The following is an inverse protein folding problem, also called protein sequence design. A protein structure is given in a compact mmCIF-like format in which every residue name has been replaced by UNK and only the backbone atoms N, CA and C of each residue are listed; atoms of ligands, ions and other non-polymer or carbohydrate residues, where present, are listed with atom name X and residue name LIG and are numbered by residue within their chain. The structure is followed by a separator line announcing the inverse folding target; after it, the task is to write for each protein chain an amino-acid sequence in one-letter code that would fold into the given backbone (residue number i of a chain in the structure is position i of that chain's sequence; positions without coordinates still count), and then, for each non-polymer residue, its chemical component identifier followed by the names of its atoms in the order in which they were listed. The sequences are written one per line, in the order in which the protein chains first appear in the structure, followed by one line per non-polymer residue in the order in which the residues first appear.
data_IF_898950431879
#
_entry.id   IF_898950431879
#
_cell.length_a   1.000
_cell.length_b   1.000
_cell.length_c   1.000
_cell.angle_alpha   90.00
_cell.angle_beta   90.00
_cell.angle_gamma   90.00
#
_symmetry.space_group_name_H-M   'P 1'
#
loop_
_entity.id
_entity.type
_entity.pdbx_description
1 polymer ?
#
# COMPACT_ATOMS: atom_id res chain seq x y z
N UNK A 1 9.23 4.83 12.35
CA UNK A 1 8.06 4.24 12.47
C UNK A 1 7.88 3.70 10.79
N UNK A 2 7.38 2.23 10.60
CA UNK A 2 7.45 1.83 9.17
C UNK A 2 6.35 2.35 8.22
N UNK A 3 6.31 3.28 7.49
CA UNK A 3 4.93 3.22 6.25
C UNK A 3 5.46 2.40 5.35
N UNK A 4 3.94 2.02 4.57
CA UNK A 4 3.96 0.93 3.22
C UNK A 4 2.53 1.58 2.93
N UNK A 5 2.67 1.92 1.37
CA UNK A 5 1.79 2.60 1.00
C UNK A 5 1.10 1.35 -0.30
N UNK A 6 -0.05 1.31 -0.51
CA UNK A 6 -0.86 0.77 -1.93
C UNK A 6 -0.56 1.05 -2.71
N UNK A 7 -0.18 1.25 -4.11
CA UNK A 7 -0.42 2.20 -5.07
C UNK A 7 -0.59 1.36 -6.32
N UNK A 8 -2.26 2.00 -7.18
CA UNK A 8 -2.00 1.52 -7.93
C UNK A 8 -0.95 2.35 -9.29
N UNK A 9 -1.14 1.53 -10.61
CA UNK A 9 -0.70 2.41 -11.70
C UNK A 9 -1.78 2.09 -13.07
N UNK A 10 -1.89 3.45 -13.31
CA UNK A 10 -3.14 3.70 -14.44
C UNK A 10 -2.50 5.06 -15.11
N UNK A 11 -2.64 4.20 -16.59
CA UNK A 11 -2.26 5.42 -17.46
C UNK A 11 -0.85 6.36 -17.44
N UNK A 12 -0.32 5.81 -16.50
CA UNK A 12 1.40 6.12 -16.43
C UNK A 12 1.63 7.31 -15.17
N UNK A 13 0.05 7.30 -14.11
CA UNK A 13 0.25 7.76 -13.24
C UNK A 13 0.17 7.00 -12.50
N UNK A 14 0.90 7.03 -10.66
CA UNK A 14 0.98 6.39 -9.79
C UNK A 14 -0.16 6.62 -8.40
N UNK A 15 -1.27 6.32 -7.82
CA UNK A 15 -2.04 6.84 -7.07
C UNK A 15 -1.87 5.91 -5.93
N UNK A 16 -2.06 6.85 -4.59
CA UNK A 16 -1.99 5.83 -3.17
C UNK A 16 -3.80 5.24 -3.34
N UNK A 17 -3.78 4.50 -3.24
CA UNK A 17 -4.97 3.78 -2.75
C UNK A 17 -4.90 3.85 -0.87
N UNK A 18 -3.71 3.18 -0.55
CA UNK A 18 -4.51 2.82 1.20
C UNK A 18 -2.57 3.29 1.38
N UNK A 19 -2.52 4.28 2.89
CA UNK A 19 -1.44 4.17 3.57
C UNK A 19 -1.77 3.47 4.92
N UNK A 20 -1.12 2.66 5.04
CA UNK A 20 -0.29 1.72 6.35
C UNK A 20 0.56 1.88 6.96
N UNK A 21 0.51 2.50 8.57
CA UNK A 21 1.68 2.94 9.22
C UNK A 21 1.97 1.25 10.31
N UNK A 22 2.94 0.61 10.80
CA UNK A 22 3.23 0.10 11.53
C UNK A 22 3.13 0.10 13.11
N UNK A 23 2.12 -0.25 13.93
CA UNK A 23 2.05 0.21 15.47
C UNK A 23 2.82 0.21 15.80
N UNK A 24 3.09 0.62 16.98
CA UNK A 24 4.40 0.37 18.02
C UNK A 24 4.69 -1.03 18.73
N UNK A 25 3.36 -1.84 19.03
CA UNK A 25 3.11 -2.44 19.46
C UNK A 25 2.77 -4.19 18.43
N UNK A 26 2.87 -3.87 17.28
CA UNK A 26 3.14 -4.96 16.30
C UNK A 26 4.62 -5.10 15.76
N UNK A 27 5.03 -6.30 15.75
CA UNK A 27 5.96 -7.24 14.84
C UNK A 27 5.74 -6.58 13.61
N UNK A 28 7.50 -6.79 13.17
CA UNK A 28 7.66 -6.39 11.76
C UNK A 28 6.99 -7.66 10.61
N UNK A 29 6.45 -8.72 11.50
CA UNK A 29 5.93 -10.01 10.60
C UNK A 29 4.76 -9.77 10.23
N UNK A 30 4.50 -9.56 11.58
CA UNK A 30 2.95 -8.90 11.29
C UNK A 30 2.69 -7.70 10.49
N UNK A 31 3.42 -6.94 10.59
CA UNK A 31 2.80 -5.51 9.90
C UNK A 31 2.97 -6.28 8.68
N UNK A 32 3.65 -6.99 7.57
CA UNK A 32 4.09 -7.91 6.61
C UNK A 32 3.23 -8.58 5.88
N UNK A 33 2.52 -9.86 7.18
CA UNK A 33 1.36 -10.23 7.05
C UNK A 33 0.14 -9.46 6.45
N UNK A 34 0.19 -8.53 7.36
CA UNK A 34 -1.60 -7.80 7.10
C UNK A 34 -0.98 -7.07 5.78
N UNK A 35 0.19 -6.21 5.38
CA UNK A 35 0.01 -5.52 4.33
C UNK A 35 -0.39 -6.72 2.76
N UNK A 36 0.41 -7.99 2.98
CA UNK A 36 0.08 -9.36 2.28
C UNK A 36 -1.50 -9.36 1.84
N UNK A 37 -2.15 -9.67 2.86
CA UNK A 37 -3.46 -10.04 3.29
C UNK A 37 -4.26 -8.66 2.03
N UNK A 38 -3.56 -7.55 3.00
CA UNK A 38 -4.59 -6.07 2.06
C UNK A 38 -4.15 -5.72 0.93
N UNK A 39 -3.23 -6.15 -0.18
CA UNK A 39 -2.84 -6.55 -1.36
C UNK A 39 -3.67 -7.82 -2.07
N UNK A 40 -4.05 -8.45 -1.59
CA UNK A 40 -4.79 -9.74 -1.74
C UNK A 40 -6.34 -9.84 -1.96
N UNK A 41 -6.93 -8.56 -0.85
CA UNK A 41 -7.99 -8.42 -0.65
C UNK A 41 -8.41 -7.12 -1.77
N UNK A 42 -6.97 -6.00 -2.04
CA UNK A 42 -7.78 -5.41 -3.40
C UNK A 42 -7.54 -5.58 -4.43
N UNK A 43 -6.85 -6.87 -4.76
CA UNK A 43 -7.00 -7.45 -5.88
C UNK A 43 -7.83 -8.02 -6.14
N UNK A 44 -8.80 -9.15 -5.23
CA UNK A 44 -9.87 -9.65 -5.23
C UNK A 44 -11.14 -8.44 -6.08
N UNK A 45 -11.04 -7.68 -5.33
CA UNK A 45 -12.20 -6.50 -6.12
C UNK A 45 -11.99 -5.82 -7.17
N UNK A 46 -10.31 -6.09 -7.54
CA UNK A 46 -10.33 -5.70 -9.43
C UNK A 46 -9.36 -4.55 -9.03
N UNK A 47 -8.62 -4.08 -7.87
CA UNK A 47 -7.52 -3.29 -7.83
C UNK A 47 -6.06 -3.95 -8.00
N UNK A 48 -5.63 -3.25 -9.04
CA UNK A 48 -4.32 -4.28 -9.24
C UNK A 48 -3.39 -2.99 -8.08
N UNK A 49 -3.29 -3.18 -7.04
CA UNK A 49 -2.16 -2.70 -6.19
C UNK A 49 -0.69 -3.60 -6.17
N UNK A 50 -0.07 -2.40 -6.10
CA UNK A 50 1.50 -2.47 -5.90
C UNK A 50 2.17 -1.94 -4.36
N UNK A 51 2.94 -3.17 -3.99
CA UNK A 51 3.87 -1.80 -2.32
C UNK A 51 4.43 -1.38 -2.59
N UNK A 52 4.49 0.09 -1.77
CA UNK A 52 6.02 1.23 -2.36
C UNK A 52 5.85 1.74 -1.07
N UNK A 53 7.25 1.92 -0.64
CA UNK A 53 7.74 3.14 0.77
C UNK A 53 7.33 4.32 0.58
N UNK A 54 6.85 4.84 -0.88
CA UNK A 54 6.28 6.44 -1.25
C UNK A 54 5.16 5.88 -1.68
N UNK A 55 4.58 7.24 -1.08
CA UNK A 55 2.67 7.60 -2.31
C UNK A 55 3.11 7.30 -3.41
N UNK A 56 1.95 7.72 -3.62
CA UNK A 56 1.96 7.38 -5.52
C UNK A 56 2.44 9.02 -5.91
N UNK A 57 2.74 9.48 -7.25
CA UNK A 57 3.05 10.24 -8.06
C UNK A 57 1.72 11.46 -8.04
N UNK A 58 0.17 10.80 -8.09
CA UNK A 58 -0.68 11.79 -8.21
C UNK A 58 -0.57 13.03 -6.81
N UNK A 59 0.30 12.75 -6.06
CA UNK A 59 0.31 14.07 -5.48
C UNK A 59 0.63 15.66 -5.93
N UNK A 60 0.91 15.46 -7.76
CA UNK A 60 1.17 16.89 -8.13
C UNK A 60 -0.10 17.77 -8.51
N UNK A 61 -0.19 18.59 -7.63
CA UNK A 61 -0.56 20.07 -8.33
C UNK A 61 -1.87 20.29 -8.74
#
# INVERSE_FOLDING_TARGET
MSTTFLNTKSKGITKTVAEFSKQDDQSNKEFREFIKKQVMEYRKEGLDVFKSPRPGDDQRN
#
